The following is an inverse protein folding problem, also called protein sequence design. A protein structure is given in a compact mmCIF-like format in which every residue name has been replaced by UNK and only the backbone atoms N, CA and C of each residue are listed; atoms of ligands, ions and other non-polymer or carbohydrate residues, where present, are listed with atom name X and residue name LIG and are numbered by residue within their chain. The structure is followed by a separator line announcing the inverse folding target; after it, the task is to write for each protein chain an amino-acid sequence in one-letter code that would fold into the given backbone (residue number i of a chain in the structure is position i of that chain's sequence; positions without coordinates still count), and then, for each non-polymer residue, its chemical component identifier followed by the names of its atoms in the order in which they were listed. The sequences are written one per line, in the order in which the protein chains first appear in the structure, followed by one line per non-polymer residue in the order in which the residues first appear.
data_IF_077778435379
#
_entry.id   IF_077778435379
#
_cell.length_a   1.000
_cell.length_b   1.000
_cell.length_c   1.000
_cell.angle_alpha   90.00
_cell.angle_beta   90.00
_cell.angle_gamma   90.00
#
_symmetry.space_group_name_H-M   'P 1'
#
loop_
_entity.id
_entity.type
_entity.pdbx_description
1 polymer ?
#
# COMPACT_ATOMS: atom_id res chain seq x y z
N UNK A 1 -9.87 11.72 -2.44
CA UNK A 1 -8.29 13.23 -2.36
C UNK A 1 -8.23 12.62 -4.18
N UNK A 2 -7.86 13.47 -4.63
CA UNK A 2 -7.64 13.80 -6.05
C UNK A 2 -6.05 13.07 -6.74
N UNK A 3 -5.57 13.16 -7.83
CA UNK A 3 -4.06 12.72 -8.09
C UNK A 3 -3.38 13.93 -7.39
N UNK A 4 -3.95 14.75 -8.13
CA UNK A 4 -3.30 16.23 -7.40
C UNK A 4 -2.76 16.55 -6.18
N UNK A 5 -3.86 16.61 -5.33
CA UNK A 5 -4.08 16.64 -3.79
C UNK A 5 -3.05 15.31 -3.27
N UNK A 6 -2.86 14.09 -3.65
CA UNK A 6 -2.00 13.30 -3.70
C UNK A 6 -0.31 13.76 -3.84
N UNK A 7 -0.42 14.11 -4.96
CA UNK A 7 1.09 14.98 -5.71
C UNK A 7 1.54 15.96 -4.44
N UNK A 8 0.60 16.89 -3.84
CA UNK A 8 0.84 18.06 -3.14
C UNK A 8 1.48 17.73 -2.33
N UNK A 9 0.32 16.87 -1.36
CA UNK A 9 0.74 15.84 -0.49
C UNK A 9 2.19 15.51 -0.05
N UNK A 10 2.16 14.79 -0.92
CA UNK A 10 3.58 13.95 -1.22
C UNK A 10 4.90 14.97 -1.32
N UNK A 11 4.70 15.97 -2.01
CA UNK A 11 5.38 17.35 -2.35
C UNK A 11 5.72 17.77 -0.97
N UNK A 12 4.54 18.13 -0.56
CA UNK A 12 5.15 18.57 1.20
C UNK A 12 6.07 17.87 2.48
N UNK A 13 5.95 16.70 2.54
CA UNK A 13 6.15 15.69 3.15
C UNK A 13 7.48 14.76 2.87
N UNK A 14 7.93 14.91 1.92
CA UNK A 14 8.54 13.68 1.51
C UNK A 14 9.75 14.32 1.78
N UNK A 15 10.47 15.46 2.14
CA UNK A 15 12.21 15.68 2.73
C UNK A 15 12.24 15.56 3.95
N UNK A 16 10.61 15.52 4.59
CA UNK A 16 10.63 15.12 5.82
C UNK A 16 10.98 14.00 6.09
N UNK A 17 10.24 13.29 5.61
CA UNK A 17 10.11 11.21 5.89
C UNK A 17 11.77 11.26 4.91
N UNK A 18 11.93 11.20 4.09
CA UNK A 18 13.13 10.74 4.00
C UNK A 18 14.56 11.03 4.46
N UNK A 19 14.41 12.02 5.52
CA UNK A 19 15.39 12.59 6.32
C UNK A 19 15.08 11.46 7.92
N UNK A 20 13.79 11.41 8.02
CA UNK A 20 13.55 10.33 8.83
C UNK A 20 13.80 9.16 8.62
N UNK A 21 13.57 8.84 7.65
CA UNK A 21 13.79 7.65 7.55
C UNK A 21 15.59 6.78 7.37
N UNK A 22 16.63 8.16 6.91
CA UNK A 22 18.02 8.17 7.01
C UNK A 22 18.33 7.98 8.55
N UNK A 23 17.59 8.35 9.49
CA UNK A 23 18.08 8.43 11.25
C UNK A 23 17.36 7.36 11.69
N UNK A 24 16.43 6.57 11.30
CA UNK A 24 15.83 5.23 11.60
C UNK A 24 15.95 4.55 11.33
N UNK A 25 16.34 3.13 12.52
CA UNK A 25 16.14 1.88 12.17
C UNK A 25 15.00 0.98 11.85
N UNK A 26 14.52 0.63 11.23
CA UNK A 26 13.03 -0.61 11.74
C UNK A 26 13.62 -2.34 12.82
N UNK A 27 13.55 -1.99 13.92
CA UNK A 27 13.37 -3.26 14.73
C UNK A 27 12.32 -3.98 14.25
N UNK A 28 12.37 -5.19 13.42
CA UNK A 28 11.56 -6.25 12.91
C UNK A 28 10.98 -7.05 14.14
N UNK A 29 11.63 -7.13 15.51
CA UNK A 29 10.52 -7.95 16.75
C UNK A 29 9.05 -7.31 17.04
N UNK A 30 9.24 -5.95 17.26
CA UNK A 30 8.42 -4.84 17.84
C UNK A 30 7.87 -3.98 16.90
N UNK A 31 8.49 -3.86 15.91
CA UNK A 31 7.86 -3.26 14.31
C UNK A 31 8.06 -1.46 14.91
N UNK A 32 8.99 -0.97 16.04
CA UNK A 32 9.26 -0.16 16.31
C UNK A 32 10.34 1.06 15.52
N UNK A 33 10.70 2.05 15.69
CA UNK A 33 11.35 2.55 15.22
C UNK A 33 12.96 3.14 15.79
N UNK A 34 14.01 2.56 15.96
CA UNK A 34 15.17 2.65 16.45
C UNK A 34 15.57 4.09 15.73
N UNK A 35 16.10 5.04 17.09
CA UNK A 35 16.61 6.37 16.62
C UNK A 35 17.96 6.27 16.51
N UNK A 36 18.82 6.70 15.38
CA UNK A 36 20.08 6.52 15.48
C UNK A 36 20.83 8.00 16.25
N UNK A 37 20.05 8.64 16.83
CA UNK A 37 20.17 10.38 17.46
C UNK A 37 19.52 10.37 18.54
N UNK A 38 20.60 10.46 19.96
CA UNK A 38 20.05 11.02 21.02
C UNK A 38 20.45 12.28 21.60
N UNK A 39 19.89 13.19 21.54
CA UNK A 39 18.23 13.27 21.53
C UNK A 39 17.79 13.21 19.66
N UNK A 40 16.87 12.73 18.98
CA UNK A 40 16.18 12.62 17.91
C UNK A 40 15.33 13.75 17.65
N UNK A 41 16.09 14.20 16.66
CA UNK A 41 15.70 15.46 15.97
C UNK A 41 14.52 15.72 15.47
N UNK A 42 13.54 14.38 15.45
CA UNK A 42 12.42 14.27 14.61
C UNK A 42 11.68 14.36 15.03
N UNK A 43 9.92 14.87 14.90
CA UNK A 43 8.87 14.25 15.30
C UNK A 43 8.22 13.16 15.28
N UNK A 44 8.31 11.91 15.60
CA UNK A 44 7.63 10.39 15.25
C UNK A 44 6.41 10.55 15.15
N UNK A 45 5.10 11.61 15.39
CA UNK A 45 3.96 11.27 15.26
C UNK A 45 3.66 10.71 16.01
N UNK A 46 3.01 9.53 15.64
CA UNK A 46 2.09 7.98 16.47
C UNK A 46 3.38 6.95 15.84
N UNK A 47 4.40 6.93 15.78
CA UNK A 47 5.52 5.68 15.29
C UNK A 47 5.61 5.38 16.95
N UNK A 48 5.99 4.03 17.22
CA UNK A 48 6.47 3.76 18.46
C UNK A 48 7.46 3.71 18.19
N UNK A 49 8.20 3.78 18.65
CA UNK A 49 10.03 4.73 19.16
C UNK A 49 11.13 4.12 20.02
N UNK A 50 11.94 4.04 20.23
CA UNK A 50 13.41 4.00 20.82
C UNK A 50 14.80 4.66 21.03
N UNK A 51 15.68 5.36 21.45
CA UNK A 51 16.98 5.78 21.09
C UNK A 51 17.28 4.03 20.89
N UNK A 52 18.95 4.57 19.91
CA UNK A 52 19.58 3.42 19.81
C UNK A 52 19.81 2.59 20.97
N UNK A 53 20.84 3.64 22.07
CA UNK A 53 21.00 3.38 23.40
C UNK A 53 20.12 2.19 24.34
N UNK A 54 19.07 2.43 24.33
CA UNK A 54 18.26 1.68 25.34
C UNK A 54 18.08 0.26 24.63
N UNK A 55 18.10 0.30 23.14
CA UNK A 55 18.66 -1.34 22.71
C UNK A 55 19.31 -2.06 23.12
N UNK A 56 20.88 -0.61 23.42
CA UNK A 56 22.33 -1.47 23.83
C UNK A 56 22.16 -2.16 25.25
N UNK A 57 20.65 -1.62 26.08
CA UNK A 57 20.88 -1.38 27.11
C UNK A 57 19.93 -2.86 28.17
N UNK A 58 18.75 -2.92 27.17
CA UNK A 58 18.42 -4.02 26.78
C UNK A 58 18.12 -5.74 26.65
N UNK A 59 19.98 -4.99 26.78
CA UNK A 59 20.73 -6.63 26.32
C UNK A 59 21.37 -6.85 27.74
N UNK A 60 20.72 -7.62 28.46
CA UNK A 60 20.34 -8.21 30.10
C UNK A 60 21.70 -8.91 29.78
N UNK A 61 22.36 -8.66 31.07
CA UNK A 61 24.08 -8.79 30.68
C UNK A 61 23.95 -10.75 31.39
N UNK A 62 22.87 -11.38 31.70
CA UNK A 62 22.50 -13.00 31.32
C UNK A 62 21.76 -13.26 29.72
N UNK A 63 21.77 -12.41 29.11
CA UNK A 63 21.46 -12.94 27.86
C UNK A 63 22.66 -13.36 27.51
N UNK A 64 23.02 -14.52 26.20
CA UNK A 64 24.23 -15.05 25.76
C UNK A 64 24.36 -14.17 24.67
N UNK A 65 26.10 -14.12 24.02
CA UNK A 65 26.50 -13.50 22.94
C UNK A 65 25.70 -13.70 21.54
N UNK A 66 24.76 -14.63 21.81
CA UNK A 66 24.57 -15.40 20.78
C UNK A 66 22.91 -14.53 20.50
N UNK A 67 22.21 -14.45 21.23
CA UNK A 67 20.59 -13.39 21.77
C UNK A 67 21.09 -11.83 21.45
N UNK A 68 22.29 -11.31 21.71
CA UNK A 68 22.59 -9.87 21.75
C UNK A 68 22.48 -9.66 20.13
N UNK A 69 23.20 -10.91 19.38
CA UNK A 69 23.94 -11.15 18.27
C UNK A 69 22.27 -10.71 17.33
N UNK A 70 21.59 -11.90 17.57
CA UNK A 70 19.92 -12.64 17.02
C UNK A 70 19.34 -10.76 17.04
N UNK A 71 18.82 -9.84 18.40
CA UNK A 71 18.52 -9.18 18.41
C UNK A 71 18.98 -7.71 17.62
N UNK A 72 20.08 -7.36 16.96
CA UNK A 72 21.00 -6.48 15.94
C UNK A 72 20.61 -7.41 15.00
N UNK A 73 20.51 -7.96 14.94
CA UNK A 73 20.19 -8.71 13.22
C UNK A 73 18.88 -8.98 13.03
N UNK A 74 17.61 -8.26 13.37
CA UNK A 74 16.33 -8.01 13.52
C UNK A 74 16.12 -6.38 12.76
N UNK A 75 17.19 -5.46 13.27
CA UNK A 75 17.26 -4.06 12.93
C UNK A 75 17.67 -4.13 11.02
N UNK A 76 17.08 -3.52 10.73
CA UNK A 76 17.21 -2.91 8.88
C UNK A 76 16.70 -1.30 8.99
N UNK A 77 17.08 -0.77 7.56
CA UNK A 77 16.47 0.20 7.26
C UNK A 77 15.27 0.46 7.45
N UNK A 78 15.06 1.55 8.38
CA UNK A 78 13.71 2.23 7.77
C UNK A 78 13.12 1.80 6.36
N UNK A 79 12.40 1.61 5.63
CA UNK A 79 11.56 1.47 4.46
C UNK A 79 10.76 2.90 4.66
N UNK A 80 10.94 3.86 3.47
CA UNK A 80 10.11 4.89 3.27
C UNK A 80 8.46 4.31 2.48
N UNK A 81 7.67 3.51 3.35
CA UNK A 81 6.34 2.82 2.77
C UNK A 81 5.11 3.70 3.30
N UNK A 82 3.92 2.83 3.12
CA UNK A 82 2.78 3.75 3.86
C UNK A 82 2.71 3.37 5.47
N UNK A 83 3.78 2.57 6.00
CA UNK A 83 3.53 2.20 7.72
C UNK A 83 4.08 3.70 7.75
N UNK A 84 5.09 4.29 7.61
CA UNK A 84 5.83 5.54 7.98
C UNK A 84 5.19 6.82 7.65
N UNK A 85 4.52 6.33 6.28
CA UNK A 85 3.85 8.05 6.30
C UNK A 85 2.02 8.08 6.54
N UNK A 86 1.48 7.11 7.28
CA UNK A 86 0.60 6.86 8.30
C UNK A 86 1.09 7.18 9.65
N UNK A 87 2.01 6.85 10.02
CA UNK A 87 2.68 7.47 11.52
C UNK A 87 2.95 7.98 11.52
N UNK A 88 3.95 8.77 10.60
CA UNK A 88 4.43 10.70 11.18
C UNK A 88 3.60 11.13 10.37
N UNK A 89 3.04 11.36 9.70
CA UNK A 89 2.13 12.00 8.77
C UNK A 89 0.55 12.36 8.81
N UNK A 90 0.06 10.56 8.39
CA UNK A 90 -1.34 10.97 8.59
C UNK A 90 -1.94 10.56 9.85
N UNK A 91 -1.71 10.24 10.90
CA UNK A 91 -2.22 9.85 12.01
C UNK A 91 -1.90 11.61 13.10
N UNK A 92 -1.34 12.43 12.94
CA UNK A 92 -1.14 13.54 13.26
C UNK A 92 -1.62 14.46 12.65
N UNK A 93 -1.49 14.33 11.59
CA UNK A 93 -2.53 15.42 10.29
C UNK A 93 -4.33 14.75 10.91
N UNK A 94 -4.57 13.54 11.14
CA UNK A 94 -6.18 13.45 11.49
C UNK A 94 -6.07 13.21 12.51
N UNK A 95 -5.15 14.07 13.86
CA UNK A 95 -5.78 13.44 15.22
C UNK A 95 -6.83 14.58 16.23
N UNK A 96 -7.28 15.84 15.21
CA UNK A 96 -8.11 16.26 15.46
C UNK A 96 -9.47 15.70 15.27
N UNK A 97 -10.50 15.69 15.71
CA UNK A 97 -11.64 14.94 15.77
C UNK A 97 -12.04 13.67 16.63
N UNK A 98 -10.97 13.33 17.33
CA UNK A 98 -11.17 12.30 17.98
C UNK A 98 -10.55 11.43 17.03
N UNK A 99 -9.96 11.75 15.85
CA UNK A 99 -9.48 10.63 15.14
C UNK A 99 -10.42 10.01 14.18
N UNK A 100 -11.82 10.20 14.00
CA UNK A 100 -12.69 9.77 13.20
C UNK A 100 -12.97 10.07 12.31
N UNK A 101 -12.11 10.80 11.03
CA UNK A 101 -11.97 11.44 10.02
C UNK A 101 -11.06 10.93 9.69
N UNK A 102 -10.89 10.02 7.95
CA UNK A 102 -9.65 10.07 6.98
C UNK A 102 -9.15 11.26 6.77
N UNK A 103 -8.25 11.26 6.28
CA UNK A 103 -7.62 12.33 6.00
C UNK A 103 -7.90 13.45 4.68
N UNK A 104 -8.26 12.23 3.66
CA UNK A 104 -8.77 12.86 2.13
C UNK A 104 -10.27 13.42 2.80
N UNK A 105 -11.21 12.91 3.80
CA UNK A 105 -12.76 13.59 3.99
C UNK A 105 -12.10 14.72 5.47
N UNK A 106 -11.31 14.95 5.68
CA UNK A 106 -10.71 16.29 6.14
C UNK A 106 -10.45 17.41 5.29
N UNK A 107 -9.10 16.81 4.19
CA UNK A 107 -9.13 18.06 3.23
C UNK A 107 -10.59 18.54 2.59
N UNK A 108 -11.09 17.61 2.24
CA UNK A 108 -12.14 17.86 1.33
C UNK A 108 -13.47 18.30 1.83
N UNK A 109 -13.57 18.27 2.87
CA UNK A 109 -14.43 18.34 4.19
C UNK A 109 -15.88 19.58 3.32
N UNK A 110 -15.46 20.47 2.93
CA UNK A 110 -16.71 22.09 2.02
C UNK A 110 -17.26 20.69 1.17
N UNK A 111 -16.35 20.16 0.69
CA UNK A 111 -16.85 19.67 -0.75
C UNK A 111 -16.57 17.90 -1.54
N UNK A 112 -16.97 16.79 -0.74
CA UNK A 112 -16.70 15.82 -0.61
C UNK A 112 -16.57 15.06 -1.58
N UNK A 113 -15.60 14.21 -2.22
CA UNK A 113 -15.50 13.98 -3.48
C UNK A 113 -16.02 12.89 -4.02
N UNK A 114 -16.83 12.12 -5.07
CA UNK A 114 -17.29 10.97 -5.27
C UNK A 114 -16.43 9.80 -5.78
N UNK A 115 -15.75 8.95 -4.98
CA UNK A 115 -14.37 8.08 -5.78
C UNK A 115 -14.84 7.69 -7.28
N UNK A 116 -13.93 7.80 -7.82
CA UNK A 116 -13.95 7.55 -9.15
C UNK A 116 -13.06 5.98 -9.29
N UNK A 117 -12.12 6.02 -8.82
CA UNK A 117 -10.97 5.14 -8.84
C UNK A 117 -10.30 4.53 -7.34
N UNK A 118 -10.69 3.66 -7.45
CA UNK A 118 -10.05 2.77 -6.16
C UNK A 118 -8.97 2.41 -6.42
N UNK A 119 -7.83 2.47 -5.06
CA UNK A 119 -6.80 1.93 -4.88
C UNK A 119 -6.60 0.70 -4.69
N UNK A 120 -5.91 -0.34 -5.01
CA UNK A 120 -5.43 -1.18 -4.24
C UNK A 120 -3.86 -1.34 -4.26
N UNK A 121 -3.58 -1.61 -3.31
CA UNK A 121 -1.99 -1.11 -2.87
C UNK A 121 -1.59 -2.21 -1.83
N UNK A 122 0.22 -2.44 -1.78
CA UNK A 122 0.56 -2.93 -0.91
C UNK A 122 0.69 -1.76 0.48
N UNK A 123 0.79 -1.98 1.51
CA UNK A 123 1.45 -0.75 2.82
C UNK A 123 2.71 -1.14 2.62
N UNK A 124 3.72 -2.08 2.31
CA UNK A 124 4.76 -1.91 2.16
C UNK A 124 5.54 -1.85 1.13
N UNK A 125 4.73 -1.46 -0.45
CA UNK A 125 5.33 -0.37 -1.27
C UNK A 125 5.66 0.86 -1.02
N UNK A 126 7.35 1.43 -1.40
CA UNK A 126 7.75 2.28 -1.53
C UNK A 126 7.02 3.78 -1.65
N UNK A 127 7.04 4.76 -0.95
CA UNK A 127 5.94 5.44 -1.07
C UNK A 127 6.34 6.33 -2.15
N UNK A 128 7.66 6.88 -2.94
CA UNK A 128 7.68 7.65 -4.05
C UNK A 128 7.08 6.77 -4.84
N UNK A 129 7.66 5.60 -5.40
CA UNK A 129 6.72 4.30 -6.57
C UNK A 129 5.49 4.60 -6.25
N UNK A 130 4.63 4.58 -4.84
CA UNK A 130 3.15 4.18 -5.17
C UNK A 130 2.69 5.73 -5.31
N UNK A 131 3.34 7.10 -5.03
CA UNK A 131 2.91 8.40 -6.06
C UNK A 131 2.76 8.34 -7.78
N UNK A 132 4.19 7.91 -7.92
CA UNK A 132 5.02 8.16 -9.16
C UNK A 132 3.71 7.25 -9.88
N UNK A 133 3.05 5.96 -9.35
CA UNK A 133 2.68 5.04 -10.43
C UNK A 133 0.75 5.45 -10.58
N UNK A 134 0.70 6.74 -9.18
CA UNK A 134 -0.76 7.01 -9.43
C UNK A 134 -0.97 8.37 -10.21
N UNK A 135 0.29 9.20 -10.29
CA UNK A 135 0.44 10.05 -11.25
C UNK A 135 0.48 9.88 -12.85
N UNK A 136 0.12 8.51 -13.22
CA UNK A 136 -0.08 7.75 -14.88
C UNK A 136 -1.41 8.14 -14.58
N UNK A 137 -2.05 8.54 -13.87
CA UNK A 137 -3.75 9.29 -14.19
C UNK A 137 -3.78 10.64 -14.36
N UNK A 138 -4.82 10.88 -14.38
CA UNK A 138 -4.79 12.19 -14.86
C UNK A 138 -5.26 13.20 -13.28
N UNK A 139 -4.64 13.97 -13.56
CA UNK A 139 -4.55 15.19 -11.90
C UNK A 139 -5.83 15.34 -11.18
N UNK A 140 -7.02 15.20 -12.20
CA UNK A 140 -8.08 15.36 -11.66
C UNK A 140 -9.02 14.04 -10.81
N UNK A 141 -8.50 12.77 -11.16
CA UNK A 141 -9.14 11.58 -10.95
C UNK A 141 -9.39 11.86 -9.27
N UNK A 142 -10.66 11.00 -9.10
CA UNK A 142 -10.84 11.25 -7.65
C UNK A 142 -10.20 9.94 -7.19
N UNK A 143 -9.50 9.68 -6.08
CA UNK A 143 -8.60 8.43 -5.36
C UNK A 143 -9.23 8.12 -4.46
N UNK A 144 -9.79 6.54 -3.79
CA UNK A 144 -9.98 5.97 -2.66
C UNK A 144 -8.84 5.05 -2.36
N UNK A 145 -8.06 5.61 -1.65
CA UNK A 145 -7.07 5.18 -1.20
C UNK A 145 -7.04 4.93 0.42
N UNK A 146 -6.59 3.21 0.61
CA UNK A 146 -7.57 3.03 2.16
C UNK A 146 -6.60 3.83 3.74
N UNK A 147 -5.21 4.15 3.39
CA UNK A 147 -4.50 4.80 4.45
C UNK A 147 -4.84 6.79 4.14
N UNK A 148 -5.42 6.78 3.26
CA UNK A 148 -5.75 8.83 3.09
C UNK A 148 -7.22 8.29 3.59
N UNK A 149 -7.82 7.26 3.17
CA UNK A 149 -9.96 7.76 3.28
C UNK A 149 -10.17 7.40 4.55
N UNK A 150 -9.57 6.37 5.05
CA UNK A 150 -10.30 5.52 6.58
C UNK A 150 -9.46 6.12 7.74
N UNK A 151 -10.19 6.20 8.60
CA UNK A 151 -9.81 6.86 10.26
C UNK A 151 -8.61 5.83 10.47
N UNK A 152 -7.13 6.72 10.56
CA UNK A 152 -6.29 6.45 11.38
C UNK A 152 -5.60 6.10 12.65
N UNK A 153 -6.37 7.06 13.64
CA UNK A 153 -6.20 7.32 14.75
C UNK A 153 -7.49 6.39 15.48
N UNK A 154 -8.02 5.57 15.34
CA UNK A 154 -9.11 4.59 15.88
C UNK A 154 -8.59 3.49 15.74
N UNK A 155 -9.37 2.12 16.19
CA UNK A 155 -9.37 0.92 16.11
C UNK A 155 -10.14 0.61 14.60
N UNK A 156 -8.87 0.14 13.84
CA UNK A 156 -9.81 -0.22 12.60
C UNK A 156 -10.90 -1.20 12.08
N UNK A 157 -10.40 -2.62 12.86
CA UNK A 157 -10.95 -3.65 13.19
C UNK A 157 -12.47 -3.49 13.35
N UNK A 158 -12.78 -1.82 14.24
CA UNK A 158 -14.26 -2.51 14.34
C UNK A 158 -14.95 -1.21 13.37
N UNK A 159 -14.40 -0.34 12.62
CA UNK A 159 -14.49 0.13 11.48
C UNK A 159 -14.61 -0.78 10.13
N UNK A 160 -14.05 -1.90 10.07
CA UNK A 160 -13.97 -2.96 8.59
C UNK A 160 -15.26 -4.22 9.06
N UNK A 161 -15.95 -4.19 10.23
CA UNK A 161 -17.21 -5.30 10.50
C UNK A 161 -16.19 -6.22 10.81
N UNK A 162 -17.77 -6.95 10.77
CA UNK A 162 -17.85 -8.43 11.07
C UNK A 162 -17.61 -9.36 9.18
N UNK A 163 -18.23 -8.28 8.55
CA UNK A 163 -18.42 -9.06 6.79
C UNK A 163 -17.45 -8.14 6.16
N UNK A 164 -16.48 -8.60 5.80
CA UNK A 164 -15.67 -7.87 4.37
C UNK A 164 -16.29 -7.46 3.59
N UNK A 165 -17.59 -8.04 3.32
CA UNK A 165 -18.31 -7.10 1.59
C UNK A 165 -18.87 -5.84 1.91
N UNK A 166 -18.85 -6.14 3.48
CA UNK A 166 -19.77 -4.51 3.95
C UNK A 166 -18.64 -3.52 4.58
N UNK A 167 -17.11 -3.80 4.47
CA UNK A 167 -16.43 -3.17 4.94
C UNK A 167 -16.49 -1.66 4.04
N UNK A 168 -16.29 -0.68 4.42
CA UNK A 168 -15.62 0.37 3.91
C UNK A 168 -14.83 0.09 2.52
N UNK A 169 -13.71 -0.55 2.54
CA UNK A 169 -13.68 -1.01 1.39
C UNK A 169 -14.23 -1.78 0.48
N UNK A 170 -14.89 -2.84 0.33
CA UNK A 170 -15.95 -3.08 -0.71
C UNK A 170 -16.76 -2.21 -1.17
N UNK A 171 -17.83 -0.88 -0.34
CA UNK A 171 -18.45 0.06 -0.28
C UNK A 171 -17.63 0.99 -1.41
N UNK A 172 -16.56 1.18 -0.76
CA UNK A 172 -15.92 2.00 -1.74
C UNK A 172 -15.24 1.48 -3.35
N UNK A 173 -15.27 0.70 -3.46
CA UNK A 173 -14.82 -0.53 -4.43
C UNK A 173 -16.61 -0.28 -5.14
N UNK A 174 -17.17 -0.83 -4.72
CA UNK A 174 -18.66 -0.85 -5.81
C UNK A 174 -18.83 0.66 -6.18
N UNK A 175 -18.82 1.46 -5.71
CA UNK A 175 -18.97 3.00 -5.93
C UNK A 175 -17.67 3.58 -7.12
N UNK A 176 -16.59 3.12 -6.39
CA UNK A 176 -16.23 3.61 -7.44
C UNK A 176 -16.20 2.92 -9.19
N UNK A 177 -15.64 3.70 -10.44
CA UNK A 177 -15.80 2.91 -11.63
C UNK A 177 -14.84 1.75 -12.27
N UNK A 178 -13.60 2.49 -11.64
CA UNK A 178 -12.69 1.25 -11.88
C UNK A 178 -12.29 0.81 -10.69
N UNK A 179 -10.90 -0.27 -10.78
CA UNK A 179 -10.13 0.29 -9.89
C UNK A 179 -8.39 -0.13 -10.30
N UNK A 180 -7.38 0.23 -9.64
CA UNK A 180 -6.22 0.74 -10.21
C UNK A 180 -5.70 -0.72 -9.47
N UNK A 181 -4.73 -1.68 -9.38
CA UNK A 181 -3.68 -2.52 -8.72
C UNK A 181 -2.49 -1.21 -8.68
N UNK A 182 -1.80 -0.73 -7.72
CA UNK A 182 -0.73 -0.19 -7.92
C UNK A 182 0.36 -1.42 -7.46
N UNK A 183 1.32 -1.76 -8.28
CA UNK A 183 2.00 -2.66 -7.85
C UNK A 183 3.34 -2.24 -8.30
N UNK A 184 4.42 -2.42 -7.13
CA UNK A 184 6.00 -2.34 -7.44
C UNK A 184 6.87 -3.70 -7.81
N UNK A 185 7.89 -3.46 -8.51
CA UNK A 185 9.09 -4.21 -8.86
C UNK A 185 8.66 -5.48 -8.32
N UNK A 186 8.81 -5.51 -7.06
CA UNK A 186 7.97 -7.02 -6.60
C UNK A 186 6.78 -7.90 -6.64
N UNK A 187 5.91 -6.93 -7.35
CA UNK A 187 4.51 -7.31 -7.29
C UNK A 187 3.67 -7.91 -5.79
N UNK A 188 4.12 -7.33 -4.59
CA UNK A 188 3.57 -7.38 -3.59
C UNK A 188 2.10 -7.50 -3.71
N UNK A 189 1.37 -6.88 -4.06
CA UNK A 189 -0.22 -6.87 -4.04
C UNK A 189 -0.42 -7.90 -4.65
N UNK A 190 -0.07 -8.70 -5.58
CA UNK A 190 -0.54 -10.26 -5.32
C UNK A 190 -0.30 -11.06 -4.76
N UNK A 191 0.23 -11.15 -4.25
CA UNK A 191 0.59 -12.37 -2.60
C UNK A 191 -0.08 -11.68 -1.20
N UNK A 192 -1.17 -10.13 -1.04
CA UNK A 192 -1.80 -10.17 -0.16
C UNK A 192 -3.49 -10.40 -0.09
N UNK A 193 -3.72 -11.02 0.85
CA UNK A 193 -5.88 -11.22 0.77
C UNK A 193 -6.19 -10.12 0.57
N UNK A 194 -5.95 -8.90 1.10
CA UNK A 194 -6.68 -8.06 0.84
C UNK A 194 -7.22 -7.73 -0.37
N UNK A 195 -5.82 -7.34 -1.22
CA UNK A 195 -5.59 -7.12 -2.43
C UNK A 195 -6.13 -8.04 -3.08
N UNK A 196 -5.97 -9.44 -2.62
CA UNK A 196 -6.44 -10.62 -3.85
C UNK A 196 -7.97 -10.64 -3.99
N UNK A 197 -8.70 -10.05 -2.65
CA UNK A 197 -9.75 -9.75 -2.23
C UNK A 197 -10.34 -8.93 -3.25
N UNK A 198 -10.13 -7.40 -2.91
CA UNK A 198 -9.89 -6.51 -3.70
C UNK A 198 -10.29 -6.75 -5.25
N UNK A 199 -9.20 -7.27 -5.84
CA UNK A 199 -9.78 -8.11 -7.10
C UNK A 199 -10.39 -8.79 -7.68
N UNK A 200 -11.23 -9.75 -6.86
CA UNK A 200 -11.92 -10.70 -6.71
C UNK A 200 -13.64 -9.66 -6.71
N UNK A 201 -13.76 -9.18 -5.90
CA UNK A 201 -14.73 -8.00 -6.29
C UNK A 201 -15.07 -7.23 -7.22
N UNK A 202 -13.71 -6.66 -7.63
CA UNK A 202 -13.68 -6.46 -8.40
C UNK A 202 -13.96 -6.57 -10.11
N UNK A 203 -13.54 -8.17 -10.28
CA UNK A 203 -14.10 -9.48 -11.61
C UNK A 203 -15.44 -9.21 -10.94
N UNK A 204 -15.79 -9.95 -9.80
CA UNK A 204 -17.76 -10.30 -10.05
C UNK A 204 -18.19 -9.26 -10.42
N UNK A 205 -18.18 -8.30 -9.73
CA UNK A 205 -18.76 -6.77 -10.31
C UNK A 205 -18.50 -6.47 -11.70
N UNK A 206 -18.09 -6.94 -12.33
CA UNK A 206 -17.50 -6.88 -13.74
C UNK A 206 -17.17 -5.06 -14.13
N UNK A 207 -16.45 -4.54 -12.96
CA UNK A 207 -15.35 -3.59 -13.30
C UNK A 207 -14.02 -3.36 -13.68
N UNK A 208 -13.77 -2.61 -14.73
CA UNK A 208 -12.46 -2.03 -14.83
C UNK A 208 -11.19 -2.35 -14.44
N UNK A 209 -10.38 -3.69 -14.46
CA UNK A 209 -9.41 -3.57 -13.38
C UNK A 209 -8.12 -3.06 -14.39
N UNK A 210 -7.27 -1.98 -13.73
CA UNK A 210 -6.07 -1.36 -14.30
C UNK A 210 -4.58 -1.55 -13.23
N UNK A 211 -4.08 -2.35 -14.43
CA UNK A 211 -2.74 -2.31 -13.35
C UNK A 211 -1.51 -1.34 -13.35
N UNK A 212 -1.11 -0.76 -12.63
CA UNK A 212 -0.27 0.47 -12.89
C UNK A 212 0.94 0.42 -11.93
N UNK A 213 2.40 0.99 -12.70
CA UNK A 213 3.58 0.47 -11.78
C UNK A 213 4.40 1.87 -11.94
N UNK A 214 5.38 2.00 -11.23
CA UNK A 214 6.56 3.46 -11.35
C UNK A 214 6.90 3.78 -12.38
N UNK A 215 7.56 2.56 -13.40
CA UNK A 215 8.10 2.27 -14.30
C UNK A 215 7.65 1.07 -14.85
N UNK A 216 7.57 1.20 -16.41
CA UNK A 216 7.13 0.19 -17.09
C UNK A 216 7.99 -0.36 -17.98
N UNK A 217 8.75 -1.82 -17.43
CA UNK A 217 9.57 -2.55 -18.08
C UNK A 217 9.36 -3.85 -18.21
N UNK A 218 10.10 -4.55 -19.03
CA UNK A 218 9.99 -6.06 -19.28
C UNK A 218 9.98 -6.61 -18.24
N UNK A 219 11.21 -6.70 -17.41
CA UNK A 219 11.25 -6.90 -16.62
C UNK A 219 9.96 -6.98 -15.70
N UNK A 220 9.27 -5.72 -14.90
CA UNK A 220 8.45 -5.81 -14.21
C UNK A 220 7.37 -6.80 -14.92
N UNK A 221 7.14 -6.62 -16.30
CA UNK A 221 5.91 -7.69 -16.69
C UNK A 221 6.71 -9.48 -16.84
N UNK A 222 7.59 -9.65 -16.72
CA UNK A 222 8.54 -11.10 -16.36
C UNK A 222 7.88 -11.17 -15.19
N UNK A 223 8.21 -10.20 -13.98
CA UNK A 223 7.80 -10.50 -12.11
C UNK A 223 6.15 -10.81 -12.31
N UNK A 224 5.61 -9.73 -13.02
CA UNK A 224 3.90 -10.18 -13.02
C UNK A 224 3.84 -11.82 -13.78
N UNK A 225 4.47 -11.94 -14.39
CA UNK A 225 3.97 -12.97 -15.03
C UNK A 225 4.06 -14.00 -14.49
N UNK A 226 5.86 -14.16 -13.59
CA UNK A 226 6.25 -15.36 -12.72
C UNK A 226 5.25 -14.99 -11.47
N UNK A 227 5.15 -14.10 -10.90
CA UNK A 227 4.35 -14.09 -9.80
C UNK A 227 2.55 -14.57 -9.84
N UNK A 228 1.67 -14.29 -10.92
CA UNK A 228 0.50 -14.82 -11.55
C UNK A 228 0.62 -16.10 -11.63
N UNK A 229 1.80 -17.18 -12.15
CA UNK A 229 2.01 -18.38 -12.17
C UNK A 229 1.91 -18.99 -10.89
N UNK A 230 2.48 -18.56 -10.20
CA UNK A 230 2.22 -18.67 -8.13
C UNK A 230 1.48 -18.17 -7.91
N UNK A 231 0.69 -17.13 -8.20
CA UNK A 231 -0.51 -16.46 -7.55
C UNK A 231 -1.64 -18.14 -7.30
N UNK A 232 -1.76 -17.61 -5.56
CA UNK A 232 -3.28 -17.87 -4.86
C UNK A 232 -4.09 -17.03 -4.23
N UNK A 233 -5.27 -16.87 -4.36
CA UNK A 233 -5.65 -15.97 -3.16
C UNK A 233 -5.84 -16.56 -1.92
N UNK A 234 -5.52 -17.86 -1.51
CA UNK A 234 -5.28 -18.26 -0.51
C UNK A 234 -3.94 -17.75 -0.27
N UNK A 235 -3.57 -16.67 -0.40
CA UNK A 235 -1.89 -16.72 0.03
C UNK A 235 -2.05 -15.75 1.79
N UNK A 236 -0.60 -15.50 1.87
CA UNK A 236 -0.99 -14.99 3.93
C UNK A 236 -1.45 -13.64 4.24
N UNK A 237 -2.10 -13.41 4.98
CA UNK A 237 -2.27 -12.34 5.61
C UNK A 237 -1.40 -11.68 7.29
N UNK A 238 -1.00 -10.53 6.78
CA UNK A 238 -0.44 -10.07 8.10
C UNK A 238 -1.83 -10.06 9.31
N UNK A 239 -3.25 -10.05 9.24
CA UNK A 239 -3.97 -10.18 10.32
C UNK A 239 -4.73 -11.97 9.90
N UNK A 240 -4.74 -13.28 10.79
CA UNK A 240 -5.19 -14.05 10.23
C UNK A 240 -6.70 -14.22 10.20
N UNK A 241 -7.20 -13.27 10.88
CA UNK A 241 -8.81 -13.20 11.38
C UNK A 241 -9.07 -12.35 9.94
N UNK A 242 -8.54 -11.47 9.39
CA UNK A 242 -9.26 -10.94 8.44
C UNK A 242 -9.13 -11.40 7.12
N UNK A 243 -8.00 -12.38 7.34
CA UNK A 243 -7.96 -13.66 6.40
C UNK A 243 -8.50 -14.50 6.18
N UNK A 244 -9.08 -15.32 7.10
CA UNK A 244 -10.30 -16.27 7.83
C UNK A 244 -11.27 -15.84 6.89
N UNK A 245 -12.04 -14.85 7.65
CA UNK A 245 -13.06 -13.85 7.09
C UNK A 245 -13.09 -13.54 5.43
N UNK A 246 -12.46 -13.27 4.93
CA UNK A 246 -11.59 -13.08 3.54
C UNK A 246 -12.24 -14.58 3.05
N UNK A 247 -11.53 -15.16 3.26
CA UNK A 247 -11.69 -16.79 2.38
C UNK A 247 -13.17 -17.58 2.67
N UNK A 248 -13.63 -17.11 3.90
CA UNK A 248 -15.05 -17.51 4.22
C UNK A 248 -15.97 -16.96 3.23
N UNK A 249 -15.71 -15.85 2.75
CA UNK A 249 -16.82 -14.60 1.82
C UNK A 249 -16.29 -15.35 0.18
N UNK A 250 -14.98 -15.62 -0.25
CA UNK A 250 -14.77 -16.34 -1.02
C UNK A 250 -14.82 -18.10 -1.70
N UNK A 251 -15.42 -18.78 -0.52
CA UNK A 251 -15.55 -20.24 -0.57
C UNK A 251 -16.20 -20.61 -1.78
N UNK A 252 -15.56 -20.82 -2.34
CA UNK A 252 -16.16 -21.80 -3.63
C UNK A 252 -15.95 -21.34 -4.75
N UNK A 253 -15.14 -20.27 -4.48
CA UNK A 253 -14.83 -19.44 -5.94
C UNK A 253 -13.12 -19.00 -6.39
N UNK A 254 -12.37 -19.48 -5.19
CA UNK A 254 -11.18 -19.42 -5.13
C UNK A 254 -10.59 -19.59 -6.67
N UNK A 255 -10.44 -20.84 -6.99
CA UNK A 255 -9.52 -21.52 -8.19
C UNK A 255 -10.94 -20.37 -9.48
N UNK A 256 -12.24 -20.18 -9.59
CA UNK A 256 -12.41 -19.33 -10.79
C UNK A 256 -11.72 -17.83 -11.03
N UNK A 257 -11.59 -17.35 -9.29
CA UNK A 257 -10.99 -15.93 -9.49
C UNK A 257 -9.79 -16.28 -9.71
N UNK A 258 -8.67 -17.17 -9.51
CA UNK A 258 -7.39 -17.02 -9.39
C UNK A 258 -6.96 -17.33 -11.32
N UNK A 259 -8.18 -18.10 -11.83
CA UNK A 259 -8.26 -18.17 -12.95
C UNK A 259 -8.18 -16.92 -13.98
N UNK A 260 -9.41 -16.07 -13.32
CA UNK A 260 -9.80 -14.73 -14.24
C UNK A 260 -8.80 -13.72 -13.71
N UNK A 261 -7.95 -13.81 -12.48
CA UNK A 261 -7.19 -12.82 -12.59
C UNK A 261 -5.75 -12.66 -13.56
N UNK A 262 -5.58 -13.94 -13.56
CA UNK A 262 -4.62 -14.58 -14.84
C UNK A 262 -4.82 -13.90 -15.70
N UNK A 263 -6.12 -14.57 -16.36
CA UNK A 263 -6.50 -14.37 -17.92
C UNK A 263 -6.41 -12.15 -18.10
N UNK A 264 -7.22 -11.71 -16.97
CA UNK A 264 -7.17 -10.22 -17.66
C UNK A 264 -5.87 -9.79 -17.33
N UNK A 265 -4.75 -9.97 -16.89
CA UNK A 265 -3.53 -9.60 -16.60
C UNK A 265 -2.82 -10.16 -17.90
N UNK A 266 -2.54 -11.77 -18.23
CA UNK A 266 -2.28 -12.46 -18.96
C UNK A 266 -2.48 -11.07 -20.71
N UNK A 267 -3.50 -10.90 -20.83
CA UNK A 267 -4.01 -10.09 -21.89
C UNK A 267 -3.21 -8.86 -21.65
N UNK A 268 -3.33 -7.94 -20.87
CA UNK A 268 -2.13 -7.30 -20.57
C UNK A 268 -0.87 -6.99 -20.78
N UNK A 269 -0.25 -7.93 -20.14
CA UNK A 269 1.21 -8.51 -20.86
C UNK A 269 1.47 -8.40 -21.90
N UNK A 270 0.54 -9.56 -22.88
CA UNK A 270 0.81 -9.65 -24.17
C UNK A 270 0.61 -8.49 -24.76
N UNK A 271 -0.83 -7.43 -24.65
CA UNK A 271 -0.45 -6.33 -25.46
C UNK A 271 0.71 -5.35 -25.62
N UNK A 272 1.20 -5.60 -24.16
CA UNK A 272 2.42 -4.12 -23.90
C UNK A 272 3.91 -5.34 -24.36
N UNK A 273 3.97 -6.58 -24.52
CA UNK A 273 5.07 -6.84 -24.96
C UNK A 273 4.70 -6.91 -26.79
N UNK A 274 3.87 -6.49 -27.22
CA UNK A 274 3.35 -6.49 -28.65
C UNK A 274 4.11 -5.26 -29.04
N UNK A 275 4.56 -3.99 -27.91
CA UNK A 275 4.13 -2.74 -28.63
C UNK A 275 5.77 -2.51 -28.12
N UNK A 276 6.70 -3.59 -27.16
CA UNK A 276 8.40 -3.13 -27.36
C UNK A 276 8.79 -4.29 -28.91
N UNK A 277 8.45 -4.77 -29.19
CA UNK A 277 8.68 -5.55 -30.41
C UNK A 277 8.53 -4.88 -31.78
N UNK A 278 7.50 -3.86 -31.57
CA UNK A 278 7.49 -3.46 -33.30
C UNK A 278 8.67 -2.33 -33.24
N UNK A 279 8.92 -2.82 -34.36
CA UNK A 279 10.88 -1.87 -34.78
C UNK A 279 10.13 -0.36 -34.93
N UNK A 280 9.62 0.57 -34.34
CA UNK A 280 8.85 1.59 -34.72
C UNK A 280 9.49 2.86 -33.40
N UNK A 281 10.19 2.89 -32.80
CA UNK A 281 10.40 4.28 -31.84
C UNK A 281 9.96 5.21 -33.02
N UNK A 282 8.67 5.93 -33.40
CA UNK A 282 8.61 6.75 -33.89
C UNK A 282 7.00 7.36 -33.49
N UNK A 283 7.44 8.89 -32.35
CA UNK A 283 7.16 10.31 -31.89
C UNK A 283 5.46 9.98 -32.31
N UNK A 284 4.49 9.89 -31.78
CA UNK A 284 3.09 9.81 -31.81
C UNK A 284 2.65 11.36 -30.73
N UNK A 285 2.62 12.11 -32.34
CA UNK A 285 2.05 13.54 -32.19
C UNK A 285 0.61 13.12 -31.84
N UNK A 286 0.19 13.97 -30.73
CA UNK A 286 -0.93 13.97 -30.09
C UNK A 286 -1.88 14.35 -31.24
N UNK A 287 -2.70 13.76 -31.73
CA UNK A 287 -4.26 14.28 -32.43
C UNK A 287 -5.13 15.07 -31.54
N UNK A 288 -5.39 16.70 -31.87
CA UNK A 288 -6.65 16.98 -31.54
C UNK A 288 -8.05 16.21 -31.93
#
# INVERSE_FOLDING_TARGET
MTVAQLTEFYQAHIAELEAYCQLHLLDEGDCSHVCLRSPCPHDHGAAKFRPLHEVEEDLDDTKTETEHSRQRNLMRALPLDMHVVVAVCIKPLTSGWEGVLGYALQRNGATPQKVQTFVSHSWGQNFHDFVRTLQTLRPETVLWICSFALPQNIDISNVLGICPGSSPFATALQRAERVVLAVDEAVEPLGRTWCCYEMYLTITSSKRLDIRAPRTSISLYCNIQERLSSMDIRCSASCTEDHERIMKVIQGSEDIVNQKIREQIQDLCQFLQSFEQSPTGSSMKRRR
#
